data_IF_198502263059
#
_entry.id   IF_198502263059
#
_cell.length_a   1.000
_cell.length_b   1.000
_cell.length_c   1.000
_cell.angle_alpha   90.00
_cell.angle_beta   90.00
_cell.angle_gamma   90.00
#
_symmetry.space_group_name_H-M   'P 1'
#
loop_
_entity.id
_entity.type
_entity.pdbx_description
1 polymer ?
#
# COMPACT_ATOMS: atom_id res chain seq x y z
N UNK A 1 5.38 15.33 -2.96
CA UNK A 1 6.51 14.32 -2.16
C UNK A 1 5.77 13.40 -0.70
N UNK A 2 4.45 13.54 -0.73
CA UNK A 2 3.68 12.79 0.43
C UNK A 2 3.59 11.20 0.35
N UNK A 3 3.55 10.65 -0.64
CA UNK A 3 3.57 8.80 -0.64
C UNK A 3 5.22 8.42 0.32
N UNK A 4 6.27 8.92 -0.58
CA UNK A 4 7.37 8.34 0.25
C UNK A 4 7.36 8.65 1.94
N UNK A 5 6.95 9.90 2.16
CA UNK A 5 6.90 9.85 3.80
C UNK A 5 5.82 9.49 4.36
N UNK A 6 5.02 9.24 3.98
CA UNK A 6 3.51 8.28 4.41
C UNK A 6 4.11 6.81 4.68
N UNK A 7 4.89 6.35 3.70
CA UNK A 7 5.40 4.88 3.64
C UNK A 7 6.39 4.82 4.87
N UNK A 8 6.89 5.68 4.64
CA UNK A 8 8.29 6.07 5.88
C UNK A 8 7.80 5.91 7.41
N UNK A 9 6.55 7.12 7.64
CA UNK A 9 6.45 7.35 9.33
C UNK A 9 5.46 6.01 8.93
N UNK A 10 4.71 5.40 7.92
CA UNK A 10 3.75 4.11 9.03
C UNK A 10 4.66 2.82 8.89
N UNK A 11 6.03 3.05 8.37
CA UNK A 11 6.68 1.83 9.20
C UNK A 11 7.54 2.23 10.19
N UNK A 12 8.13 3.50 10.66
CA UNK A 12 7.71 3.61 12.12
C UNK A 12 7.22 3.41 13.36
N UNK A 13 5.84 4.13 12.53
CA UNK A 13 5.04 3.46 13.66
C UNK A 13 4.47 1.99 13.55
N UNK A 14 5.35 1.32 13.11
CA UNK A 14 4.95 -0.30 13.23
C UNK A 14 5.68 -0.73 13.74
N UNK A 15 5.59 -1.55 15.57
CA UNK A 15 6.42 -1.99 15.63
C UNK A 15 6.72 -3.55 14.95
N UNK A 16 5.68 -3.81 14.56
CA UNK A 16 6.47 -4.95 13.67
C UNK A 16 7.55 -4.90 12.70
N UNK A 17 7.39 -3.67 12.26
CA UNK A 17 8.58 -3.69 10.71
C UNK A 17 9.68 -3.03 11.93
N UNK A 18 10.86 -3.79 12.22
CA UNK A 18 12.00 -3.92 12.56
C UNK A 18 13.22 -3.28 11.47
N UNK A 19 12.89 -3.06 9.92
CA UNK A 19 13.47 -2.74 9.29
C UNK A 19 12.55 -2.38 7.69
N UNK A 20 12.88 -1.32 7.06
CA UNK A 20 12.63 -0.87 6.10
C UNK A 20 13.69 -0.63 5.29
N UNK A 21 13.71 -1.26 3.88
CA UNK A 21 14.31 -1.12 2.52
C UNK A 21 14.14 -0.19 1.46
N UNK A 22 14.57 0.71 1.58
CA UNK A 22 14.14 1.41 -0.12
C UNK A 22 15.36 0.95 -0.79
N UNK A 23 14.45 0.56 -2.26
CA UNK A 23 15.38 0.14 -3.37
C UNK A 23 15.10 0.41 -4.74
N UNK A 24 15.48 0.51 -5.90
CA UNK A 24 15.33 0.83 -7.30
C UNK A 24 15.03 -0.44 -7.76
N UNK A 25 13.75 -1.12 -8.49
CA UNK A 25 13.32 -2.01 -9.41
C UNK A 25 12.54 -1.53 -10.40
N UNK A 26 12.91 -1.73 -11.28
CA UNK A 26 12.58 -1.21 -12.91
C UNK A 26 12.47 -0.15 -13.05
N UNK A 27 13.51 0.63 -12.44
CA UNK A 27 13.90 2.06 -12.41
C UNK A 27 12.46 3.09 -11.38
N UNK A 28 11.79 2.12 -10.26
CA UNK A 28 10.75 3.00 -10.04
C UNK A 28 11.23 2.48 -8.06
N UNK A 29 11.08 3.51 -7.54
CA UNK A 29 10.68 3.42 -6.04
C UNK A 29 9.96 1.94 -5.56
N UNK A 30 10.75 1.14 -4.45
CA UNK A 30 10.51 0.13 -3.96
C UNK A 30 10.88 -0.26 -2.42
N UNK A 31 9.87 0.22 -2.17
CA UNK A 31 9.70 -0.35 -0.16
C UNK A 31 9.74 -1.74 0.24
N UNK A 32 10.67 -2.34 1.16
CA UNK A 32 10.24 -3.66 1.51
C UNK A 32 10.48 -4.18 2.85
N UNK A 33 9.31 -3.91 3.64
CA UNK A 33 9.91 -4.26 4.81
C UNK A 33 10.27 -5.98 5.58
N UNK A 34 11.17 -6.31 6.69
CA UNK A 34 11.62 -7.36 6.94
C UNK A 34 10.01 -8.59 7.06
N UNK A 35 9.13 -7.98 7.28
CA UNK A 35 7.78 -8.73 7.78
C UNK A 35 6.59 -8.56 6.52
N UNK A 36 6.67 -7.90 6.15
CA UNK A 36 5.78 -7.57 4.95
C UNK A 36 6.15 -8.16 3.28
N UNK A 37 4.64 -7.60 2.62
CA UNK A 37 5.31 -7.18 0.89
C UNK A 37 5.86 -6.12 0.50
N UNK A 38 6.37 -6.53 -0.60
CA UNK A 38 6.94 -4.84 -0.90
C UNK A 38 6.40 -3.88 -2.10
N UNK A 39 6.38 -2.76 -1.49
CA UNK A 39 5.34 -1.60 -2.31
C UNK A 39 6.86 -0.68 -2.90
N UNK A 40 5.85 -0.87 -4.01
CA UNK A 40 6.31 -0.01 -5.57
C UNK A 40 5.59 1.18 -5.95
N UNK A 41 6.55 2.34 -6.19
CA UNK A 41 5.48 3.54 -6.75
C UNK A 41 5.92 3.70 -7.91
N UNK A 42 4.79 4.16 -8.66
CA UNK A 42 5.41 4.58 -10.48
C UNK A 42 4.32 5.82 -10.40
N UNK A 43 5.26 6.95 -11.39
CA UNK A 43 4.91 7.90 -11.88
C UNK A 43 4.86 8.10 -13.80
N UNK A 44 4.42 8.14 -14.48
CA UNK A 44 5.22 8.24 -15.64
C UNK A 44 4.23 9.27 -16.70
N UNK A 45 4.82 9.22 -17.26
CA UNK A 45 4.49 10.97 -18.41
C UNK A 45 3.48 10.66 -19.33
N UNK A 46 3.26 8.98 -19.43
CA UNK A 46 1.90 8.50 -20.32
C UNK A 46 0.60 8.53 -19.43
N UNK A 47 0.55 9.00 -17.56
CA UNK A 47 -0.08 9.38 -16.92
C UNK A 47 -0.09 10.43 -16.19
N UNK A 48 0.16 11.65 -16.39
CA UNK A 48 0.97 12.63 -15.84
C UNK A 48 0.13 13.09 -13.99
N UNK A 49 -0.78 12.76 -14.49
CA UNK A 49 -2.10 13.03 -13.50
C UNK A 49 -2.74 12.27 -12.53
N UNK A 50 -1.50 11.21 -12.62
CA UNK A 50 -1.60 9.66 -11.44
C UNK A 50 -0.20 9.65 -10.88
N UNK A 51 -0.39 8.84 -9.74
CA UNK A 51 0.77 8.16 -9.23
C UNK A 51 0.25 6.78 -9.01
N UNK A 52 1.37 5.69 -9.03
CA UNK A 52 0.23 4.28 -8.92
C UNK A 52 1.20 3.93 -7.46
N UNK A 53 0.55 2.87 -6.70
CA UNK A 53 1.13 2.00 -5.57
C UNK A 53 0.52 0.71 -6.22
N UNK A 54 1.62 0.13 -5.82
CA UNK A 54 1.91 -1.46 -6.48
C UNK A 54 1.75 -2.49 -4.97
N UNK A 55 1.45 -3.21 -4.92
CA UNK A 55 1.39 -4.38 -4.19
C UNK A 55 1.29 -6.10 -5.29
N UNK A 56 1.86 -7.19 -4.66
CA UNK A 56 1.96 -8.03 -5.56
C UNK A 56 0.57 -8.96 -5.60
N UNK A 57 0.77 -9.07 -6.91
CA UNK A 57 -0.89 -9.43 -7.16
C UNK A 57 -1.10 -10.90 -6.70
N UNK A 58 -0.36 -11.44 -6.22
CA UNK A 58 -0.72 -12.84 -5.83
C UNK A 58 -0.65 -12.58 -3.92
N UNK A 59 -0.87 -11.31 -3.88
CA UNK A 59 -1.57 -11.20 -2.50
C UNK A 59 -2.69 -10.84 -2.27
N UNK A 60 -3.63 -11.58 -1.08
CA UNK A 60 -4.69 -11.22 -0.25
C UNK A 60 -4.93 -9.38 -0.48
N UNK A 61 -3.93 -8.49 -0.87
CA UNK A 61 -3.91 -7.27 -0.48
C UNK A 61 -4.79 -6.70 -1.21
N UNK A 62 -4.51 -6.56 -2.40
CA UNK A 62 -5.79 -5.58 -3.34
C UNK A 62 -7.44 -6.49 -3.27
N UNK A 63 -7.35 -7.52 -3.39
CA UNK A 63 -8.47 -7.68 -2.23
C UNK A 63 -9.44 -7.14 -1.04
N UNK A 64 -8.20 -7.14 -0.41
CA UNK A 64 -8.76 -6.71 0.98
C UNK A 64 -8.97 -5.18 0.85
N UNK A 65 -7.73 -4.21 0.18
CA UNK A 65 -8.32 -2.80 0.11
C UNK A 65 -9.16 -2.70 -0.62
N UNK A 66 -10.18 -3.17 -1.38
CA UNK A 66 -11.29 -3.65 -2.19
C UNK A 66 -12.05 -3.69 -1.71
N UNK A 67 -12.48 -4.82 -0.51
CA UNK A 67 -13.16 -5.22 0.27
C UNK A 67 -13.61 -3.77 1.07
N UNK A 68 -12.58 -3.26 2.00
CA UNK A 68 -12.50 -2.08 3.16
C UNK A 68 -12.87 -0.26 1.96
N UNK A 69 -12.19 -0.25 0.93
CA UNK A 69 -11.96 1.15 0.43
C UNK A 69 -12.47 1.09 -1.09
N UNK A 70 -13.42 0.09 -1.29
CA UNK A 70 -13.68 0.22 -3.09
C UNK A 70 -14.26 0.98 -3.80
N UNK A 71 -15.10 1.73 -2.51
CA UNK A 71 -15.92 3.03 -2.87
C UNK A 71 -14.97 4.31 -2.94
N UNK A 72 -13.82 4.32 -2.10
CA UNK A 72 -13.58 5.71 -2.14
C UNK A 72 -12.27 5.89 -2.42
N UNK A 73 -10.75 4.60 -2.76
CA UNK A 73 -10.03 4.15 -3.37
C UNK A 73 -9.60 3.68 -4.89
N UNK A 74 -9.50 4.49 -6.39
CA UNK A 74 -9.19 3.75 -7.64
C UNK A 74 -8.33 2.87 -7.54
N UNK A 75 -8.77 1.33 -7.55
CA UNK A 75 -8.12 0.56 -8.13
C UNK A 75 -8.33 -0.28 -9.03
N UNK A 76 -7.20 -0.36 -10.02
CA UNK A 76 -7.25 -1.02 -11.02
C UNK A 76 -6.74 -2.45 -11.17
N UNK A 77 -7.51 -3.49 -11.62
CA UNK A 77 -7.21 -4.99 -12.02
C UNK A 77 -6.87 -5.77 -10.60
N UNK A 78 -5.89 -6.11 -10.70
CA UNK A 78 -5.30 -6.85 -8.99
C UNK A 78 -4.42 -6.32 -8.79
N UNK A 79 -3.78 -5.27 -8.87
CA UNK A 79 -2.59 -4.51 -8.30
C UNK A 79 -1.90 -3.32 -8.21
N UNK A 80 -3.16 -2.49 -8.64
CA UNK A 80 -2.16 -1.09 -8.04
C UNK A 80 -3.78 -0.49 -7.58
N UNK A 81 -3.19 1.19 -6.70
CA UNK A 81 -4.06 1.55 -6.19
C UNK A 81 -3.52 3.37 -7.01
N UNK A 82 -4.69 3.62 -7.69
CA UNK A 82 -3.99 4.98 -8.52
C UNK A 82 -4.60 6.43 -7.13
N UNK A 83 -4.07 7.43 -7.43
CA UNK A 83 -4.02 8.31 -6.78
C UNK A 83 -3.85 9.46 -7.72
N UNK A 84 -4.98 10.35 -7.78
CA UNK A 84 -4.48 11.43 -8.86
C UNK A 84 -4.03 12.90 -7.98
N UNK A 85 -3.64 13.14 -8.76
CA UNK A 85 -2.70 14.38 -8.69
C UNK A 85 -3.53 15.79 -8.80
N UNK A 86 -3.58 16.87 -7.47
CA UNK A 86 -4.18 17.63 -7.15
C UNK A 86 -5.45 17.09 -6.75
N UNK A 87 -6.00 15.92 -6.27
CA UNK A 87 -6.88 15.89 -5.35
C UNK A 87 -6.49 15.74 -4.05
N UNK A 88 -7.56 15.77 -3.31
CA UNK A 88 -7.17 15.59 -1.64
C UNK A 88 -6.46 14.59 -1.27
N UNK A 89 -5.27 14.12 -0.76
CA UNK A 89 -4.21 13.04 -0.78
C UNK A 89 -5.22 12.48 0.54
N UNK A 90 -5.46 10.92 0.27
CA UNK A 90 -6.43 10.20 1.37
C UNK A 90 -5.46 9.43 2.56
N UNK A 91 -4.56 10.32 2.90
CA UNK A 91 -3.52 9.55 4.18
C UNK A 91 -4.03 8.78 4.87
N UNK A 92 -5.02 8.72 5.52
CA UNK A 92 -5.87 7.94 6.47
C UNK A 92 -5.74 6.36 5.98
N UNK A 93 -6.49 6.42 4.88
CA UNK A 93 -6.92 5.56 3.88
C UNK A 93 -5.47 4.81 3.68
N UNK A 94 -5.07 5.11 2.97
CA UNK A 94 -3.93 4.68 2.20
C UNK A 94 -2.54 4.66 3.34
N UNK A 95 -2.30 5.04 4.30
CA UNK A 95 -1.85 4.78 5.65
C UNK A 95 -2.19 3.25 5.79
N UNK A 96 -3.28 3.16 5.86
CA UNK A 96 -4.06 1.87 6.41
C UNK A 96 -3.49 0.77 5.42
N UNK A 97 -3.81 0.82 4.31
CA UNK A 97 -3.05 0.09 2.99
C UNK A 97 -1.52 -0.30 3.26
N UNK A 98 -0.79 1.05 3.46
CA UNK A 98 0.41 0.89 3.21
C UNK A 98 0.92 -0.43 4.33
N UNK A 99 0.19 0.28 5.44
CA UNK A 99 0.65 -0.56 7.28
C UNK A 99 0.27 -2.39 6.66
N UNK A 100 -1.01 -2.60 6.44
CA UNK A 100 -1.45 -3.57 5.69
C UNK A 100 -0.16 -4.50 4.99
N UNK A 101 0.37 -3.63 4.00
CA UNK A 101 1.43 -4.39 2.80
C UNK A 101 2.68 -4.34 3.58
N UNK A 102 3.31 -3.67 4.66
CA UNK A 102 4.07 -3.60 5.50
C UNK A 102 4.40 -4.54 6.53
N UNK A 103 2.82 -5.55 7.16
CA UNK A 103 2.61 -6.50 8.12
C UNK A 103 2.61 -7.87 7.13
N UNK A 104 2.59 -7.77 5.87
CA UNK A 104 1.84 -9.07 5.54
C UNK A 104 2.15 -10.42 5.17
N UNK A 105 3.43 -10.27 5.37
CA UNK A 105 3.96 -11.89 6.43
C UNK A 105 3.46 -12.45 7.42
N UNK A 106 3.21 -11.45 8.66
CA UNK A 106 2.01 -11.58 9.56
C UNK A 106 0.78 -11.83 9.31
N UNK A 107 -0.11 -11.39 8.69
CA UNK A 107 -1.57 -11.40 8.02
C UNK A 107 -2.43 -11.74 6.98
N UNK A 108 -0.98 -12.50 6.39
CA UNK A 108 -1.54 -13.45 4.86
C UNK A 108 -2.47 -14.53 5.39
N UNK A 109 -2.56 -14.89 6.43
CA UNK A 109 -3.03 -16.50 7.00
C UNK A 109 -4.72 -16.02 7.61
N UNK A 110 -4.88 -14.67 8.25
CA UNK A 110 -5.96 -14.61 8.51
C UNK A 110 -7.36 -13.76 7.27
N UNK A 111 -8.47 -13.89 8.35
CA UNK A 111 -9.23 -13.24 7.28
C UNK A 111 -9.18 -11.99 6.89
N UNK A 112 -9.28 -11.30 5.79
CA UNK A 112 -9.08 -10.01 5.19
C UNK A 112 -7.83 -9.18 6.05
N UNK A 113 -6.69 -10.05 6.38
CA UNK A 113 -5.47 -9.66 6.96
C UNK A 113 -5.76 -9.33 8.33
N UNK A 114 -7.30 -9.62 9.10
CA UNK A 114 -7.29 -8.84 10.69
C UNK A 114 -8.39 -7.47 10.33
N UNK A 115 -8.47 -7.36 9.24
CA UNK A 115 -9.26 -6.17 8.95
C UNK A 115 -11.06 -6.25 9.59
N UNK A 116 -11.16 -7.61 10.08
CA UNK A 116 -12.32 -8.57 10.28
C UNK A 116 -13.69 -6.60 10.51
N UNK A 117 -14.88 -6.77 10.08
CA UNK A 117 -15.58 -6.06 10.39
C UNK A 117 -16.92 -6.15 11.34
N UNK A 118 -16.27 -7.60 12.52
CA UNK A 118 -17.00 -7.52 13.41
C UNK A 118 -15.90 -7.87 14.92
N UNK A 119 -15.56 -6.71 14.97
CA UNK A 119 -15.19 -6.20 16.51
C UNK A 119 -16.55 -5.69 16.75
N UNK A 120 -17.09 -6.14 17.87
CA UNK A 120 -18.13 -5.49 18.72
C UNK A 120 -17.17 -4.82 19.92
#
# INVERSE_FOLDING_TARGET
MALRGLIVWVAEQCDAVTRLTESVKWGQPSYASNCGSPIRVDWNSKSPETVQLYVPCQSKLVETFKALYGEVLQLNGSRELILKIGEPFPEVILGHCIELALKYKKLKDLPLLGCDQNAE
#
